data_IF_976894626248
#
_entry.id   IF_976894626248
#
_cell.length_a   1.000
_cell.length_b   1.000
_cell.length_c   1.000
_cell.angle_alpha   90.00
_cell.angle_beta   90.00
_cell.angle_gamma   90.00
#
_symmetry.space_group_name_H-M   'P 1'
#
loop_
_entity.id
_entity.type
_entity.pdbx_description
1 polymer ?
#
# COMPACT_ATOMS: atom_id res chain seq x y z
N UNK A 1 67.74 -43.60 3.60
CA UNK A 1 66.93 -42.72 3.00
C UNK A 1 65.96 -42.27 4.06
N UNK A 2 65.59 -41.23 4.75
CA UNK A 2 64.59 -40.70 5.61
C UNK A 2 64.00 -38.99 4.51
N UNK A 3 62.55 -39.27 3.94
CA UNK A 3 62.07 -38.03 3.95
C UNK A 3 60.88 -37.84 4.50
N UNK A 4 61.36 -36.73 5.44
CA UNK A 4 60.49 -36.51 6.58
C UNK A 4 59.48 -35.12 5.76
N UNK A 5 58.00 -35.34 5.47
CA UNK A 5 57.53 -34.47 5.32
C UNK A 5 57.02 -33.16 6.49
N UNK A 6 57.18 -31.96 6.29
CA UNK A 6 57.39 -31.04 6.88
C UNK A 6 55.82 -30.12 6.27
N UNK A 7 54.68 -30.51 7.61
CA UNK A 7 53.59 -29.70 7.60
C UNK A 7 53.83 -28.47 8.24
N UNK A 8 53.79 -27.44 7.74
CA UNK A 8 54.36 -26.22 7.84
C UNK A 8 52.60 -25.71 7.78
N UNK A 9 52.33 -25.36 9.19
CA UNK A 9 50.80 -25.13 9.83
C UNK A 9 50.37 -23.81 8.84
N UNK A 10 49.44 -23.54 8.44
CA UNK A 10 48.58 -22.57 7.98
C UNK A 10 47.86 -21.71 9.43
N UNK A 11 48.40 -20.18 9.67
CA UNK A 11 47.79 -20.09 10.75
C UNK A 11 46.44 -19.13 10.59
N UNK A 12 45.66 -20.42 11.18
CA UNK A 12 44.08 -20.08 11.19
C UNK A 12 43.82 -18.56 10.92
N UNK A 13 43.88 -18.00 12.10
CA UNK A 13 43.39 -16.34 12.20
C UNK A 13 44.20 -15.38 11.19
N UNK A 14 44.76 -15.95 10.15
CA UNK A 14 45.00 -14.50 8.86
C UNK A 14 43.93 -14.51 8.19
N UNK A 15 43.62 -16.07 7.53
CA UNK A 15 42.20 -16.66 7.17
C UNK A 15 41.39 -15.78 7.44
N UNK A 16 40.52 -16.39 8.92
CA UNK A 16 39.44 -15.14 9.34
C UNK A 16 39.51 -13.90 9.32
N UNK A 17 40.53 -13.47 9.30
CA UNK A 17 40.88 -12.06 9.22
C UNK A 17 40.84 -11.80 8.10
N UNK A 18 40.77 -12.32 6.28
CA UNK A 18 41.28 -12.19 5.52
C UNK A 18 39.29 -12.22 4.73
N UNK A 19 38.39 -13.20 5.46
CA UNK A 19 36.96 -13.91 5.23
C UNK A 19 36.35 -12.21 5.69
N UNK A 20 36.98 -11.96 6.68
CA UNK A 20 35.72 -10.70 7.56
C UNK A 20 36.13 -8.98 6.66
N UNK A 21 37.03 -9.63 5.81
CA UNK A 21 37.50 -8.27 4.99
C UNK A 21 37.05 -8.32 3.58
N UNK A 22 36.69 -9.68 3.41
CA UNK A 22 36.33 -10.00 1.58
C UNK A 22 34.54 -9.94 2.20
N UNK A 23 34.25 -10.32 3.05
CA UNK A 23 32.71 -11.16 3.61
C UNK A 23 32.40 -9.72 4.36
N UNK A 24 32.61 -8.33 4.43
CA UNK A 24 32.21 -7.28 4.98
C UNK A 24 30.85 -7.28 4.90
N UNK A 25 30.45 -7.33 6.80
CA UNK A 25 28.86 -7.22 6.66
C UNK A 25 27.99 -6.18 5.98
N UNK A 26 27.53 -6.63 5.24
CA UNK A 26 26.28 -6.13 4.50
C UNK A 26 25.07 -5.99 5.62
N UNK A 27 25.47 -4.91 6.30
CA UNK A 27 23.63 -4.38 7.04
C UNK A 27 22.70 -3.86 5.89
N UNK A 28 21.85 -4.86 4.60
CA UNK A 28 20.72 -4.70 4.36
C UNK A 28 19.76 -4.01 5.46
N UNK A 29 19.92 -2.06 5.49
CA UNK A 29 18.53 -1.71 5.48
C UNK A 29 17.42 -2.40 4.98
N UNK A 30 16.39 -2.85 5.14
CA UNK A 30 15.39 -3.36 4.41
C UNK A 30 14.24 -2.83 4.69
N UNK A 31 14.25 -1.23 4.84
CA UNK A 31 13.28 -0.80 5.56
C UNK A 31 13.01 0.36 4.44
N UNK A 32 14.17 0.78 3.61
CA UNK A 32 13.80 2.13 2.71
C UNK A 32 13.38 1.10 1.45
N UNK A 33 13.66 0.21 0.67
CA UNK A 33 13.23 0.14 -0.19
C UNK A 33 11.41 -0.44 -0.64
N UNK A 34 10.91 -1.02 0.57
CA UNK A 34 9.61 -1.09 0.50
C UNK A 34 8.68 0.11 0.15
N UNK A 35 8.94 1.24 0.79
CA UNK A 35 8.43 2.68 0.97
C UNK A 35 8.78 3.50 -0.47
N UNK A 36 9.98 3.08 -0.95
CA UNK A 36 10.24 3.61 -2.34
C UNK A 36 9.45 3.12 -3.67
N UNK A 37 9.11 1.58 -3.26
CA UNK A 37 8.30 1.07 -4.55
C UNK A 37 7.35 0.96 -4.24
N UNK A 38 6.19 1.51 -3.04
CA UNK A 38 4.99 1.93 -2.95
C UNK A 38 4.92 3.13 -3.37
N UNK A 39 5.61 4.01 -3.43
CA UNK A 39 5.24 5.47 -3.98
C UNK A 39 5.87 5.08 -5.48
N UNK A 40 6.46 4.65 -5.73
CA UNK A 40 6.62 4.68 -7.71
C UNK A 40 6.04 3.90 -8.04
N UNK A 41 5.49 2.50 -7.66
CA UNK A 41 4.03 1.84 -8.73
C UNK A 41 2.94 2.57 -8.98
N UNK A 42 2.67 3.12 -7.88
CA UNK A 42 1.39 3.92 -8.32
C UNK A 42 1.45 5.61 -8.43
N UNK A 43 0.63 6.00 -9.19
CA UNK A 43 0.48 7.42 -9.50
C UNK A 43 -0.53 8.29 -8.58
N UNK A 44 0.28 8.33 -6.97
CA UNK A 44 -0.22 8.77 -6.05
C UNK A 44 -0.42 10.36 -6.12
N UNK A 45 -1.80 10.49 -5.86
CA UNK A 45 -2.15 12.49 -5.82
C UNK A 45 -2.64 12.86 -4.67
N UNK A 46 -2.04 13.99 -3.97
CA UNK A 46 -2.66 14.46 -2.96
C UNK A 46 -4.34 14.33 -3.16
N UNK A 47 -4.66 15.04 -1.78
CA UNK A 47 -6.50 14.88 -1.68
C UNK A 47 -7.17 15.83 -3.57
N UNK A 48 -6.73 17.26 -3.07
CA UNK A 48 -7.48 18.02 -3.87
C UNK A 48 -7.09 17.64 -5.31
N UNK A 49 -5.92 17.51 -5.78
CA UNK A 49 -5.51 17.24 -6.98
C UNK A 49 -5.94 16.11 -7.49
N UNK A 50 -6.17 15.14 -6.83
CA UNK A 50 -6.66 13.66 -7.05
C UNK A 50 -8.46 13.88 -7.38
N UNK A 51 -8.74 14.45 -6.58
CA UNK A 51 -10.51 14.99 -7.00
C UNK A 51 -10.58 15.49 -8.07
N UNK A 52 -9.43 16.82 -8.41
CA UNK A 52 -10.09 17.34 -9.38
C UNK A 52 -9.77 16.30 -10.91
N UNK A 53 -9.00 15.46 -10.66
CA UNK A 53 -8.53 14.92 -12.01
C UNK A 53 -9.65 13.77 -12.16
N UNK A 54 -10.10 13.22 -10.96
CA UNK A 54 -11.62 12.22 -10.98
C UNK A 54 -12.65 12.78 -11.54
N UNK A 55 -12.86 14.36 -11.76
CA UNK A 55 -13.64 14.56 -12.31
C UNK A 55 -13.61 14.88 -13.42
N UNK A 56 -12.36 15.34 -14.34
CA UNK A 56 -11.83 15.34 -15.80
C UNK A 56 -11.93 13.76 -16.55
N UNK A 57 -10.97 13.03 -15.51
CA UNK A 57 -10.91 11.74 -16.58
C UNK A 57 -12.19 10.56 -16.02
N UNK A 58 -12.83 11.11 -15.26
CA UNK A 58 -14.26 10.02 -15.29
C UNK A 58 -14.04 8.84 -14.41
N UNK A 59 -12.83 9.14 -13.86
CA UNK A 59 -12.50 7.59 -12.97
C UNK A 59 -13.12 7.89 -11.54
N UNK A 60 -13.57 7.00 -10.61
CA UNK A 60 -13.47 6.94 -9.24
C UNK A 60 -12.02 7.04 -8.49
N UNK A 61 -12.35 7.45 -7.85
CA UNK A 61 -11.37 7.50 -6.71
C UNK A 61 -10.82 6.75 -5.52
N UNK A 62 -9.64 5.71 -5.58
CA UNK A 62 -9.31 5.17 -4.40
C UNK A 62 -8.64 6.00 -3.72
N UNK A 63 -9.08 6.52 -1.96
CA UNK A 63 -8.38 7.22 -0.89
C UNK A 63 -8.03 6.16 0.28
N UNK A 64 -6.52 6.25 -0.22
CA UNK A 64 -5.82 5.85 1.18
C UNK A 64 -5.46 6.66 2.55
N UNK A 65 -6.05 7.23 3.69
CA UNK A 65 -5.93 7.30 4.77
C UNK A 65 -5.03 6.67 5.16
N UNK A 66 -3.53 7.10 5.78
CA UNK A 66 -2.59 6.53 6.58
C UNK A 66 -1.71 7.60 7.60
N UNK A 67 -0.99 6.92 8.15
CA UNK A 67 -0.22 7.73 8.98
C UNK A 67 1.51 7.32 8.98
N UNK A 68 2.60 7.77 8.95
CA UNK A 68 3.96 7.81 9.20
C UNK A 68 4.17 7.33 10.51
N UNK A 69 4.83 5.99 10.16
CA UNK A 69 5.46 5.71 11.52
C UNK A 69 4.09 4.70 12.05
N UNK A 70 2.76 4.20 11.27
CA UNK A 70 2.09 3.29 12.18
C UNK A 70 2.37 1.85 11.44
N UNK A 71 2.81 0.82 12.48
CA UNK A 71 2.71 -0.33 12.30
C UNK A 71 1.85 -1.14 11.45
N UNK A 72 0.90 -0.83 11.25
CA UNK A 72 0.14 -1.50 10.39
C UNK A 72 -0.11 -1.02 9.02
N UNK A 73 -0.09 0.01 8.81
CA UNK A 73 0.11 0.95 7.55
C UNK A 73 1.53 0.65 6.42
N UNK A 74 2.66 0.09 7.55
CA UNK A 74 4.08 -0.14 7.23
C UNK A 74 3.85 -1.67 6.32
N UNK A 75 3.31 -2.70 7.12
CA UNK A 75 3.10 -3.76 7.40
C UNK A 75 1.95 -4.20 5.75
N UNK A 76 0.95 -2.72 5.94
CA UNK A 76 0.05 -3.44 4.33
C UNK A 76 0.80 -2.47 3.55
N UNK A 77 1.50 -1.66 3.52
CA UNK A 77 2.40 -1.41 2.02
C UNK A 77 3.07 -2.84 0.92
N UNK A 78 3.74 -3.08 1.83
CA UNK A 78 4.44 -4.20 0.81
C UNK A 78 3.37 -5.38 0.59
N UNK A 79 2.43 -5.72 0.80
CA UNK A 79 1.14 -6.19 0.92
C UNK A 79 0.73 -5.72 -0.79
N UNK A 80 0.09 -4.70 -0.84
CA UNK A 80 -0.15 -3.79 -1.66
C UNK A 80 0.71 -3.45 -3.04
N UNK A 81 2.09 -3.40 -3.10
CA UNK A 81 2.70 -2.89 -3.60
C UNK A 81 3.03 -4.81 -4.59
N UNK A 82 3.61 -5.44 -3.70
CA UNK A 82 3.30 -6.79 -4.71
C UNK A 82 2.11 -7.48 -5.08
N UNK A 83 1.32 -6.62 -5.04
CA UNK A 83 0.09 -7.58 -5.62
C UNK A 83 -0.12 -7.05 -7.39
N UNK A 84 0.03 -7.85 -8.16
CA UNK A 84 -0.48 -7.54 -9.77
C UNK A 84 -1.99 -7.29 -9.93
N UNK A 85 -2.70 -7.47 -9.60
CA UNK A 85 -4.05 -7.18 -9.66
C UNK A 85 -4.17 -5.95 -8.91
N UNK A 86 -3.86 -5.45 -7.53
CA UNK A 86 -4.36 -4.17 -7.47
C UNK A 86 -3.59 -3.24 -8.27
N UNK A 87 -2.42 -4.05 -8.59
CA UNK A 87 -1.73 -2.77 -9.72
C UNK A 87 -2.32 -2.06 -11.03
N UNK A 88 -2.85 -3.91 -11.41
CA UNK A 88 -3.72 -3.50 -12.92
C UNK A 88 -5.30 -3.04 -12.53
N UNK A 89 -5.68 -3.15 -11.58
CA UNK A 89 -6.75 -2.44 -11.00
C UNK A 89 -6.83 -1.15 -11.05
N UNK A 90 -5.57 -0.50 -10.30
CA UNK A 90 -5.05 0.79 -10.23
C UNK A 90 -5.65 1.91 -11.00
N UNK A 91 -4.92 1.17 -12.41
CA UNK A 91 -4.96 1.88 -14.24
C UNK A 91 -6.58 2.64 -13.97
N UNK A 92 -7.85 2.01 -13.40
CA UNK A 92 -9.15 2.48 -13.71
C UNK A 92 -9.65 3.30 -12.37
N UNK A 93 -8.37 3.70 -11.62
CA UNK A 93 -8.78 4.85 -10.66
C UNK A 93 -7.57 6.04 -10.27
N UNK A 94 -8.20 7.14 -9.94
CA UNK A 94 -7.59 8.34 -9.60
C UNK A 94 -6.93 7.78 -7.98
N UNK A 95 -5.51 7.42 -7.89
CA UNK A 95 -4.87 6.46 -6.31
C UNK A 95 -4.50 8.41 -5.92
N UNK A 96 -5.35 8.43 -4.34
CA UNK A 96 -4.92 9.69 -4.01
C UNK A 96 -4.37 8.87 -2.40
N UNK A 97 -3.55 9.23 -2.04
CA UNK A 97 -3.29 9.25 -0.29
C UNK A 97 -3.26 10.69 0.50
N UNK A 98 -3.46 10.63 1.29
CA UNK A 98 -3.19 11.26 2.44
C UNK A 98 -3.23 10.93 3.82
N UNK A 99 -2.46 12.10 4.59
CA UNK A 99 -2.32 11.92 5.78
C UNK A 99 -3.15 11.90 7.06
N UNK A 100 -3.33 11.17 7.75
CA UNK A 100 -4.54 11.78 8.66
C UNK A 100 -4.46 12.93 9.34
N UNK A 101 -3.25 13.74 9.59
CA UNK A 101 -2.78 14.50 10.63
C UNK A 101 -3.53 15.40 9.15
N UNK A 102 -3.52 15.62 7.98
CA UNK A 102 -4.28 16.63 7.04
C UNK A 102 -6.13 16.54 6.75
N UNK A 103 -6.06 15.68 7.46
CA UNK A 103 -8.40 16.15 7.87
C UNK A 103 -8.59 17.04 8.66
N UNK A 104 -9.23 18.05 7.80
CA UNK A 104 -10.14 19.27 8.68
C UNK A 104 -11.05 18.49 9.65
N UNK A 105 -11.76 19.17 10.17
CA UNK A 105 -12.57 19.74 11.27
C UNK A 105 -13.80 19.33 10.71
N UNK A 106 -13.83 20.07 8.90
CA UNK A 106 -15.05 19.82 8.34
C UNK A 106 -15.04 18.64 7.56
N UNK A 107 -14.39 17.86 7.22
CA UNK A 107 -14.06 16.67 6.06
C UNK A 107 -14.15 15.55 6.81
N UNK A 108 -14.50 15.68 8.59
CA UNK A 108 -14.44 14.50 9.04
C UNK A 108 -15.36 13.55 8.62
N UNK A 109 -16.25 13.86 8.88
CA UNK A 109 -17.55 13.25 8.64
C UNK A 109 -17.63 12.56 6.94
N UNK A 110 -17.15 13.12 6.32
CA UNK A 110 -16.41 12.75 4.82
C UNK A 110 -15.11 11.42 4.65
N UNK A 111 -14.38 11.63 6.06
CA UNK A 111 -13.02 10.70 5.86
C UNK A 111 -12.63 9.51 6.91
N UNK A 112 -13.79 9.77 7.59
CA UNK A 112 -13.94 9.05 8.86
C UNK A 112 -15.44 8.26 9.49
N UNK A 113 -15.72 7.87 8.38
CA UNK A 113 -17.12 7.54 8.40
C UNK A 113 -17.50 6.06 9.84
N UNK A 114 -16.79 5.57 10.36
CA UNK A 114 -16.58 4.82 11.07
C UNK A 114 -15.38 4.79 12.20
N UNK A 115 -14.83 5.85 11.82
CA UNK A 115 -13.96 6.14 13.12
C UNK A 115 -12.60 6.33 12.42
N UNK A 116 -11.70 6.84 13.31
CA UNK A 116 -10.26 7.61 13.10
C UNK A 116 -9.12 6.86 12.71
N UNK A 117 -9.01 5.36 12.80
CA UNK A 117 -8.38 4.46 12.53
C UNK A 117 -7.82 4.26 11.42
N UNK A 118 -6.26 4.02 11.15
CA UNK A 118 -5.42 3.91 10.10
C UNK A 118 -4.51 2.58 10.05
N UNK A 119 -4.76 2.31 8.33
CA UNK A 119 -4.69 2.52 7.82
C UNK A 119 -6.57 2.63 7.24
N UNK A 120 -6.84 3.45 6.42
CA UNK A 120 -8.61 2.77 5.84
C UNK A 120 -7.74 3.13 4.02
N UNK A 121 -8.99 2.61 3.87
CA UNK A 121 -9.08 2.66 2.36
C UNK A 121 -10.54 2.92 2.00
N UNK A 122 -10.75 3.95 1.22
CA UNK A 122 -12.43 4.68 0.85
C UNK A 122 -12.54 4.72 -0.49
N UNK A 123 -13.78 5.03 -1.12
CA UNK A 123 -13.84 5.06 -2.54
C UNK A 123 -15.25 5.78 -2.61
N UNK A 124 -14.66 6.66 -3.95
CA UNK A 124 -15.63 7.99 -4.10
C UNK A 124 -15.81 7.87 -5.71
N UNK A 125 -16.97 8.38 -6.15
CA UNK A 125 -17.67 8.22 -7.78
C UNK A 125 -16.56 9.68 -8.02
N UNK A 126 -16.72 9.66 -9.57
CA UNK A 126 -15.74 10.68 -10.18
C UNK A 126 -16.09 12.14 -10.08
N UNK A 127 -17.20 12.19 -9.38
CA UNK A 127 -17.78 13.38 -8.74
C UNK A 127 -17.63 13.85 -7.32
N UNK A 128 -17.03 13.14 -6.49
CA UNK A 128 -16.66 13.11 -5.27
C UNK A 128 -17.56 12.82 -4.28
N UNK A 129 -18.64 11.74 -4.78
CA UNK A 129 -19.88 11.21 -3.85
C UNK A 129 -19.10 10.33 -3.20
N UNK A 130 -19.33 10.01 -1.87
CA UNK A 130 -18.52 9.16 -0.67
C UNK A 130 -19.68 7.48 -1.20
N UNK A 131 -18.61 6.68 -1.72
CA UNK A 131 -19.67 5.13 -1.74
C UNK A 131 -19.63 4.41 -0.53
N UNK A 132 -20.56 5.05 -0.16
CA UNK A 132 -20.99 3.94 1.21
C UNK A 132 -21.40 2.79 1.57
N UNK A 133 -21.60 1.80 0.16
CA UNK A 133 -21.79 0.76 0.32
C UNK A 133 -20.48 0.16 -0.28
N UNK A 134 -19.26 0.75 -0.50
CA UNK A 134 -18.28 -0.03 -0.74
C UNK A 134 -17.38 -0.11 0.30
N UNK A 135 -17.33 -0.98 1.00
CA UNK A 135 -16.24 -1.50 2.30
C UNK A 135 -16.22 -3.27 2.29
N UNK A 136 -15.23 -3.30 3.03
CA UNK A 136 -13.91 -4.59 3.51
C UNK A 136 -15.52 -5.82 3.66
N UNK A 137 -16.25 -6.01 2.93
CA UNK A 137 -17.05 -7.49 3.28
C UNK A 137 -16.76 -8.67 3.38
N UNK A 138 -15.11 -8.49 2.88
CA UNK A 138 -14.65 -10.26 3.03
C UNK A 138 -15.01 -11.12 4.04
N UNK A 139 -15.34 -12.39 4.05
CA UNK A 139 -15.31 -13.29 5.48
C UNK A 139 -14.49 -13.31 6.65
N UNK A 140 -13.46 -12.96 6.29
CA UNK A 140 -12.11 -12.62 7.63
C UNK A 140 -12.13 -10.54 8.07
N UNK A 141 -12.68 -10.20 7.17
CA UNK A 141 -12.93 -8.53 7.90
C UNK A 141 -13.15 -8.65 9.34
N UNK A 142 -12.83 -7.18 9.40
CA UNK A 142 -13.08 -6.73 10.88
C UNK A 142 -14.47 -6.04 11.28
N UNK A 143 -15.63 -6.31 11.90
CA UNK A 143 -17.20 -5.96 11.39
C UNK A 143 -16.82 -4.61 12.10
N UNK A 144 -16.20 -4.22 12.81
CA UNK A 144 -15.63 -2.90 13.70
C UNK A 144 -15.39 -1.93 12.87
N UNK A 145 -14.87 -1.92 11.21
CA UNK A 145 -13.51 -1.66 11.07
C UNK A 145 -13.86 -1.80 9.52
N UNK A 146 -14.96 -0.93 8.79
CA UNK A 146 -15.29 -1.36 7.82
C UNK A 146 -14.17 -1.56 6.51
N UNK A 147 -13.72 -0.28 6.95
CA UNK A 147 -12.96 0.50 5.58
C UNK A 147 -11.35 0.13 6.25
N UNK A 148 -11.30 -0.89 7.25
CA UNK A 148 -9.77 -1.67 7.13
C UNK A 148 -9.63 -2.85 6.59
N UNK A 149 -8.50 -3.05 5.43
CA UNK A 149 -7.69 -4.16 5.19
C UNK A 149 -6.79 -4.48 5.18
N UNK A 150 -6.28 -5.83 5.87
CA UNK A 150 -5.37 -6.59 5.99
C UNK A 150 -4.47 -7.25 5.08
N UNK A 151 -5.20 -7.60 3.74
CA UNK A 151 -4.59 -8.44 2.80
C UNK A 151 -5.19 -7.68 1.35
N UNK A 152 -4.23 -8.24 0.49
CA UNK A 152 -4.64 -7.78 -0.82
C UNK A 152 -6.20 -8.02 -1.69
N UNK A 153 -6.51 -9.49 -1.34
CA UNK A 153 -7.82 -9.82 -1.48
C UNK A 153 -8.96 -9.24 -1.25
N UNK A 154 -9.06 -8.88 -0.27
CA UNK A 154 -10.01 -8.03 0.55
C UNK A 154 -10.21 -6.23 -0.32
N UNK A 155 -8.48 -5.76 -0.64
CA UNK A 155 -8.78 -4.64 -1.06
C UNK A 155 -9.13 -5.04 -2.79
N UNK A 156 -8.78 -6.16 -3.66
CA UNK A 156 -9.68 -6.20 -5.16
C UNK A 156 -10.81 -6.32 -4.91
N UNK A 157 -11.46 -7.19 -4.08
CA UNK A 157 -12.63 -7.20 -3.91
C UNK A 157 -13.93 -5.91 -3.77
N UNK A 158 -12.97 -4.93 -3.32
CA UNK A 158 -13.63 -3.42 -3.07
C UNK A 158 -13.22 -2.31 -4.21
N UNK A 159 -11.87 -2.71 -4.78
CA UNK A 159 -11.83 -2.00 -5.64
C UNK A 159 -12.71 -2.67 -7.03
N UNK A 160 -13.60 -3.98 -7.22
CA UNK A 160 -14.23 -4.45 -7.98
C UNK A 160 -15.52 -4.24 -7.70
N UNK A 161 -16.20 -4.16 -6.84
CA UNK A 161 -17.40 -3.14 -6.34
C UNK A 161 -17.47 -1.81 -6.11
N UNK A 162 -15.97 -1.11 -6.29
CA UNK A 162 -16.41 0.37 -6.65
C UNK A 162 -16.38 0.97 -8.43
N UNK A 163 -15.80 -0.40 -8.98
CA UNK A 163 -16.00 -0.18 -10.38
C UNK A 163 -17.32 -0.87 -10.92
N UNK A 164 -17.73 -1.61 -10.33
CA UNK A 164 -19.01 -1.89 -11.00
C UNK A 164 -20.30 -0.91 -10.27
N UNK A 165 -20.09 -0.35 -9.13
CA UNK A 165 -20.86 0.80 -8.77
C UNK A 165 -20.85 1.91 -9.94
N UNK A 166 -20.06 2.23 -9.98
CA UNK A 166 -19.69 3.29 -11.28
C UNK A 166 -20.48 2.85 -12.86
N UNK A 167 -20.91 1.88 -13.03
CA UNK A 167 -21.65 1.50 -14.17
C UNK A 167 -23.27 1.40 -14.12
N UNK A 168 -23.31 0.96 -12.98
CA UNK A 168 -24.70 1.51 -12.12
C UNK A 168 -25.49 2.47 -12.77
N UNK A 169 -24.52 3.75 -12.09
CA UNK A 169 -24.64 5.04 -12.03
C UNK A 169 -24.77 5.21 -13.20
N UNK A 170 -23.80 4.98 -14.26
CA UNK A 170 -23.65 5.55 -15.74
C UNK A 170 -25.39 4.67 -16.17
N UNK A 171 -25.92 3.76 -15.86
CA UNK A 171 -26.66 3.06 -16.69
C UNK A 171 -28.55 3.97 -16.24
N UNK A 172 -28.13 3.85 -14.89
CA UNK A 172 -29.36 4.89 -14.79
C UNK A 172 -29.38 6.55 -15.39
N UNK A 173 -28.65 7.16 -15.46
CA UNK A 173 -28.52 8.36 -15.95
C UNK A 173 -28.78 8.56 -17.75
N UNK A 174 -29.08 7.29 -18.28
CA UNK A 174 -29.18 6.92 -19.86
C UNK A 174 -30.76 6.62 -19.94
N UNK A 175 -31.70 6.71 -18.85
CA UNK A 175 -33.19 6.14 -18.40
C UNK A 175 -33.32 7.41 -18.59
#
# INVERSE_FOLDING_TARGET
MRYAKCLGSLNVTTALVYYYYIFGNVIAAADDDSNRNFERMYKWKNLREGFQEAKISRKPIFLLIHKPGCPTCEKLKPRFTNSIKILNLSQHFVMVSMKKDEISAQDEAKFEPDGTYVPRILFFTSDGKFMKDVYNRHSKANDKYKYFYNNPSQIIDSMILALEDTLDDKTEMKK
#
